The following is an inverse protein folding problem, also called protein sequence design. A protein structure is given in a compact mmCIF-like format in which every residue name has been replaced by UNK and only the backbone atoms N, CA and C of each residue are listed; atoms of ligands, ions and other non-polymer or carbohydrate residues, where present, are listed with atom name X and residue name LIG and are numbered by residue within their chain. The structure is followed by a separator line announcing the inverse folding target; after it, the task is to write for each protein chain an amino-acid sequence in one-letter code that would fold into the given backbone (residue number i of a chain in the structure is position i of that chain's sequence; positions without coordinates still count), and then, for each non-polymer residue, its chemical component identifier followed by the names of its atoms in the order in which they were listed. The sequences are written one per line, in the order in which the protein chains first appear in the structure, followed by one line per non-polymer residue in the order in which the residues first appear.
data_IF_252115047367
#
_entry.id   IF_252115047367
#
_cell.length_a   1.000
_cell.length_b   1.000
_cell.length_c   1.000
_cell.angle_alpha   90.00
_cell.angle_beta   90.00
_cell.angle_gamma   90.00
#
_symmetry.space_group_name_H-M   'P 1'
#
loop_
_entity.id
_entity.type
_entity.pdbx_description
1 polymer ?
#
# COMPACT_ATOMS: atom_id res chain seq x y z
N UNK A 1 -3.45 -0.18 23.76
CA UNK A 1 -3.51 0.06 23.20
C UNK A 1 -3.29 -0.42 22.96
N UNK A 2 -3.86 0.03 22.47
CA UNK A 2 -3.98 -0.71 21.96
C UNK A 2 -3.86 -0.85 21.34
N UNK A 3 -3.99 -0.94 20.69
CA UNK A 3 -4.31 -0.79 20.08
C UNK A 3 -4.42 -1.29 19.16
N UNK A 4 -4.59 -0.69 19.15
CA UNK A 4 -4.93 -0.47 17.95
C UNK A 4 -4.02 -1.31 16.92
N UNK A 5 -4.80 -1.56 16.78
CA UNK A 5 -4.19 -2.08 15.74
C UNK A 5 -4.73 -1.79 14.78
N UNK A 6 -4.33 -1.51 14.40
CA UNK A 6 -4.55 -0.97 13.06
C UNK A 6 -4.35 -1.79 12.25
N UNK A 7 -5.61 -1.72 11.37
CA UNK A 7 -5.67 -2.83 10.86
C UNK A 7 -4.45 -2.37 9.48
N UNK A 8 -3.54 -3.10 9.45
CA UNK A 8 -2.73 -2.90 8.60
C UNK A 8 -2.94 -3.19 6.90
N UNK A 9 -4.96 -3.34 6.60
CA UNK A 9 -4.85 -3.72 5.72
C UNK A 9 -4.94 -2.59 4.68
N UNK A 10 -4.92 -1.45 4.46
CA UNK A 10 -4.71 -0.23 4.21
C UNK A 10 -3.20 -0.43 3.37
N UNK A 11 -2.15 -0.45 4.62
CA UNK A 11 -0.76 -0.24 4.28
C UNK A 11 -0.54 -1.39 3.37
N UNK A 12 -1.30 -2.88 3.54
CA UNK A 12 -1.03 -3.84 2.87
C UNK A 12 -1.74 -3.66 1.36
N UNK A 13 -2.11 -2.64 1.01
CA UNK A 13 -3.12 -2.27 -0.24
C UNK A 13 -2.14 -1.63 -1.10
N UNK A 14 -1.41 -0.80 -0.12
CA UNK A 14 -0.13 0.11 -0.73
C UNK A 14 1.00 -0.82 -1.38
N UNK A 15 1.61 -1.40 -0.69
CA UNK A 15 2.73 -2.19 -0.68
C UNK A 15 2.48 -3.04 -1.72
N UNK A 16 0.96 -3.98 -1.55
CA UNK A 16 0.87 -4.71 -3.30
C UNK A 16 1.19 -4.07 -3.93
N UNK A 17 0.45 -2.62 -3.90
CA UNK A 17 0.16 -1.49 -5.59
C UNK A 17 1.73 -1.71 -5.69
N UNK A 18 2.21 -0.81 -5.28
CA UNK A 18 3.75 -0.57 -4.97
C UNK A 18 4.73 -1.47 -6.06
N UNK A 19 4.46 -3.14 -5.43
CA UNK A 19 4.97 -4.06 -5.46
C UNK A 19 4.73 -4.38 -7.15
N UNK A 20 3.32 -4.71 -7.18
CA UNK A 20 3.06 -4.89 -9.09
C UNK A 20 3.44 -4.00 -9.64
N UNK A 21 3.63 -2.42 -9.23
CA UNK A 21 3.54 -1.48 -10.30
C UNK A 21 4.81 -1.31 -10.68
N UNK A 22 5.66 -2.20 -9.80
CA UNK A 22 7.15 -2.06 -10.32
C UNK A 22 8.08 -0.61 -10.61
N UNK A 23 7.47 0.51 -10.29
CA UNK A 23 7.67 1.62 -9.62
C UNK A 23 9.36 1.90 -8.96
N UNK A 24 9.24 1.00 -8.04
CA UNK A 24 10.13 1.46 -6.88
C UNK A 24 11.22 0.37 -7.28
N UNK A 25 12.47 0.76 -7.49
CA UNK A 25 13.75 -0.21 -8.02
C UNK A 25 14.78 0.46 -6.94
N UNK A 26 15.42 -0.86 -7.13
CA UNK A 26 16.84 -0.48 -6.00
C UNK A 26 17.32 0.66 -7.24
N UNK A 27 19.13 0.49 -6.84
CA UNK A 27 20.03 1.79 -7.49
C UNK A 27 20.33 0.85 -8.50
N UNK A 28 20.12 -0.71 -8.93
CA UNK A 28 20.77 -1.23 -9.93
C UNK A 28 19.70 -1.33 -11.06
N UNK A 29 18.23 -0.53 -10.81
CA UNK A 29 17.37 -0.32 -11.58
C UNK A 29 16.27 -1.71 -11.53
N UNK A 30 16.49 -2.68 -10.72
CA UNK A 30 15.73 -3.79 -10.65
C UNK A 30 14.82 -3.46 -9.75
N UNK A 31 13.42 -3.54 -10.14
CA UNK A 31 12.06 -3.78 -9.12
C UNK A 31 12.37 -4.47 -7.82
N UNK A 32 11.54 -3.42 -6.89
CA UNK A 32 11.97 -4.35 -5.14
C UNK A 32 11.06 -5.20 -5.00
N UNK A 33 11.52 -5.85 -4.08
CA UNK A 33 11.11 -7.51 -3.81
C UNK A 33 10.20 -7.16 -3.08
N UNK A 34 8.65 -7.75 -3.11
CA UNK A 34 8.05 -7.81 -1.90
C UNK A 34 7.89 -7.75 -0.44
N UNK A 35 9.02 -8.75 0.08
CA UNK A 35 9.60 -9.06 1.38
C UNK A 35 10.69 -7.28 1.76
N UNK A 36 11.41 -7.16 0.86
CA UNK A 36 12.05 -5.25 1.23
C UNK A 36 11.02 -4.30 0.78
N UNK A 37 10.03 -4.30 0.24
CA UNK A 37 8.73 -3.13 0.54
C UNK A 37 7.81 -3.45 1.92
N UNK A 38 7.74 -4.43 1.70
CA UNK A 38 6.95 -4.96 3.37
C UNK A 38 7.77 -4.22 4.92
N UNK A 39 9.62 -4.47 4.54
CA UNK A 39 9.91 -4.35 5.30
C UNK A 39 10.10 -2.70 5.71
N UNK A 40 10.25 -2.09 4.58
CA UNK A 40 10.35 -0.48 4.83
C UNK A 40 9.02 -0.23 5.66
N UNK A 41 7.75 -0.67 5.07
CA UNK A 41 6.74 -0.40 5.51
C UNK A 41 6.38 -0.46 6.76
N UNK A 42 7.26 -1.78 7.34
CA UNK A 42 7.29 -2.07 8.47
C UNK A 42 7.44 -0.62 9.75
N UNK A 43 9.34 -0.64 9.04
CA UNK A 43 9.47 0.44 9.37
C UNK A 43 9.54 1.54 9.86
N UNK A 44 8.49 2.05 8.78
CA UNK A 44 8.13 3.40 8.42
C UNK A 44 6.77 3.38 9.31
N UNK A 45 5.95 2.69 9.68
CA UNK A 45 4.87 2.81 10.36
C UNK A 45 4.91 1.87 11.46
N UNK A 46 5.87 1.55 11.94
CA UNK A 46 6.36 0.45 13.43
C UNK A 46 4.93 -0.41 13.39
N UNK A 47 4.72 -1.08 12.11
CA UNK A 47 3.89 -2.13 12.75
C UNK A 47 4.67 -3.65 12.10
N UNK A 48 3.87 -4.82 12.15
CA UNK A 48 3.97 -5.71 11.74
C UNK A 48 3.99 -6.57 10.22
N UNK A 49 4.42 -7.01 9.65
CA UNK A 49 3.55 -7.71 8.56
C UNK A 49 4.10 -8.67 8.61
N UNK A 50 3.55 -9.77 9.40
CA UNK A 50 4.24 -11.42 9.06
C UNK A 50 3.72 -11.95 7.53
N UNK A 51 4.56 -12.97 7.26
CA UNK A 51 4.69 -13.80 6.28
C UNK A 51 3.55 -12.41 4.92
N UNK A 52 4.67 -11.79 4.42
CA UNK A 52 3.90 -10.92 3.42
C UNK A 52 3.12 -11.45 2.26
N UNK A 53 4.01 -12.77 1.93
CA UNK A 53 3.40 -13.31 0.60
C UNK A 53 2.14 -13.29 0.70
N UNK A 54 1.43 -14.10 2.24
CA UNK A 54 0.27 -14.18 2.57
C UNK A 54 -0.30 -13.19 2.32
N UNK A 55 -0.32 -11.93 2.89
CA UNK A 55 -0.60 -10.83 2.70
C UNK A 55 -1.14 -10.19 1.59
N UNK A 56 -0.42 -10.73 1.08
CA UNK A 56 -0.22 -10.32 -0.07
C UNK A 56 -1.37 -10.61 -1.29
N UNK A 57 -1.22 -12.06 -1.15
CA UNK A 57 -2.47 -12.76 -1.37
C UNK A 57 -4.14 -12.41 -1.00
N UNK A 58 -3.85 -12.07 0.02
CA UNK A 58 -5.16 -11.78 1.03
C UNK A 58 -5.94 -10.41 0.35
N UNK A 59 -5.01 -9.60 -0.25
CA UNK A 59 -5.30 -8.28 -0.78
C UNK A 59 -5.60 -8.37 -2.43
N UNK A 60 -4.96 -9.35 -2.83
CA UNK A 60 -5.98 -9.95 -4.07
C UNK A 60 -7.11 -10.18 -4.47
N UNK A 61 -7.05 -11.24 -3.44
CA UNK A 61 -8.48 -12.19 -2.98
C UNK A 61 -9.55 -11.20 -2.65
N UNK A 62 -8.96 -10.56 -2.22
CA UNK A 62 -10.53 -9.50 -1.95
C UNK A 62 -11.62 -9.08 -3.19
N UNK A 63 -12.67 -9.24 -2.19
CA UNK A 63 -14.24 -9.37 -3.29
C UNK A 63 -13.77 -7.46 -4.46
N UNK A 64 -14.42 -7.85 -5.47
CA UNK A 64 -14.09 -7.24 -6.33
C UNK A 64 -14.39 -5.35 -5.60
N UNK A 65 -15.30 -5.00 -5.34
CA UNK A 65 -15.56 -4.06 -4.78
C UNK A 65 -14.77 -3.48 -3.23
N UNK A 66 -13.56 -4.63 -3.15
CA UNK A 66 -13.17 -3.83 -2.08
C UNK A 66 -11.36 -3.90 -2.02
N UNK A 67 -10.98 -4.42 -3.21
CA UNK A 67 -9.35 -4.53 -3.38
C UNK A 67 -8.76 -3.37 -3.24
N UNK A 68 -9.42 -2.27 -3.71
CA UNK A 68 -8.73 -1.02 -3.78
C UNK A 68 -9.32 0.05 -2.92
N UNK A 69 -9.92 -0.26 -2.34
CA UNK A 69 -11.15 0.68 -1.24
C UNK A 69 -10.39 1.42 -0.95
N UNK A 70 -9.09 1.32 -0.19
CA UNK A 70 -8.25 2.41 0.49
C UNK A 70 -7.53 3.28 -0.78
N UNK A 71 -7.12 2.73 -1.89
CA UNK A 71 -6.08 3.11 -2.53
C UNK A 71 -7.24 4.09 -3.47
N UNK A 72 -8.59 3.75 -3.36
CA UNK A 72 -9.18 4.53 -4.58
C UNK A 72 -9.38 5.70 -3.67
N UNK A 73 -9.53 5.77 -2.42
CA UNK A 73 -9.75 6.62 -1.46
C UNK A 73 -8.98 7.62 -1.27
N UNK A 74 -7.32 7.03 -1.80
CA UNK A 74 -6.48 8.29 -1.93
C UNK A 74 -6.61 8.96 -3.15
N UNK A 75 -6.46 8.29 -3.85
CA UNK A 75 -7.00 9.00 -5.45
C UNK A 75 -7.72 9.97 -5.23
N UNK A 76 -8.77 9.89 -4.80
CA UNK A 76 -10.19 10.94 -4.59
C UNK A 76 -9.45 11.89 -3.43
N UNK A 77 -9.42 11.70 -2.07
CA UNK A 77 -8.28 13.03 -1.64
C UNK A 77 -7.41 13.92 -2.63
N UNK A 78 -6.69 13.27 -3.31
CA UNK A 78 -5.88 14.23 -4.18
C UNK A 78 -6.19 14.57 -5.00
N UNK A 79 -7.57 14.21 -6.09
CA UNK A 79 -8.27 14.83 -6.84
C UNK A 79 -9.24 16.07 -6.40
N UNK A 80 -9.35 15.96 -5.03
CA UNK A 80 -10.17 17.31 -4.77
C UNK A 80 -9.18 17.59 -4.21
N UNK A 81 -8.15 17.91 -3.60
CA UNK A 81 -6.96 18.64 -3.29
C UNK A 81 -7.13 19.95 -4.69
N UNK A 82 -6.35 19.26 -5.35
CA UNK A 82 -6.27 19.75 -7.05
C UNK A 82 -7.42 20.70 -7.77
N UNK A 83 -9.02 20.01 -6.91
CA UNK A 83 -9.70 20.60 -7.66
C UNK A 83 -9.70 22.15 -6.56
N UNK A 84 -9.66 21.88 -5.27
CA UNK A 84 -9.69 22.58 -4.47
C UNK A 84 -8.67 23.96 -4.72
N UNK A 85 -7.85 23.83 -5.11
CA UNK A 85 -6.30 24.75 -5.20
C UNK A 85 -6.58 25.05 -7.01
N UNK A 86 -7.69 24.72 -7.63
CA UNK A 86 -8.18 25.60 -9.25
C UNK A 86 -6.93 24.95 -10.02
N UNK A 87 -6.39 24.09 -10.08
CA UNK A 87 -4.97 24.13 -10.89
C UNK A 87 -5.99 22.91 -11.97
N UNK A 88 -5.31 23.09 -13.04
CA UNK A 88 -6.07 22.33 -13.96
C UNK A 88 -5.15 21.21 -14.69
#
# INVERSE_FOLDING_TARGET
MTGVQTCALPILEMVSGLFLSKEIVYQNGKPAYLVDLSKAFEWLFNIKISDCHQKHEDVIKRKPGKITEFLNGLAELIRKEHEKKGYR
#
